data_IF_278982649942
#
_entry.id   IF_278982649942
#
_cell.length_a   1.000
_cell.length_b   1.000
_cell.length_c   1.000
_cell.angle_alpha   90.00
_cell.angle_beta   90.00
_cell.angle_gamma   90.00
#
_symmetry.space_group_name_H-M   'P 1'
#
loop_
_entity.id
_entity.type
_entity.pdbx_description
1 polymer ?
#
# COMPACT_ATOMS: atom_id res chain seq x y z
N UNK A 1 -15.31 7.73 37.61
CA UNK A 1 -15.72 6.26 36.80
C UNK A 1 -15.10 6.72 35.61
N UNK A 2 -14.10 6.07 35.36
CA UNK A 2 -13.32 6.36 33.86
C UNK A 2 -13.91 5.20 32.75
N UNK A 3 -14.33 5.51 31.87
CA UNK A 3 -14.77 4.76 30.73
C UNK A 3 -13.44 4.94 29.68
N UNK A 4 -12.47 3.73 30.27
CA UNK A 4 -11.38 3.73 29.22
C UNK A 4 -12.76 2.83 27.70
N UNK A 5 -12.41 3.17 26.97
CA UNK A 5 -13.01 2.42 25.93
C UNK A 5 -12.43 1.70 24.93
N UNK A 6 -12.03 0.71 25.17
CA UNK A 6 -11.21 -0.49 24.45
C UNK A 6 -12.13 -0.53 23.28
N UNK A 7 -10.73 0.33 22.12
CA UNK A 7 -10.53 0.11 21.08
C UNK A 7 -11.04 -1.51 20.74
N UNK A 8 -11.93 -2.17 20.19
CA UNK A 8 -11.38 -3.72 19.59
C UNK A 8 -12.04 -3.39 18.19
N UNK A 9 -10.56 -4.04 18.09
CA UNK A 9 -10.60 -3.46 16.55
C UNK A 9 -11.42 -5.53 16.48
N UNK A 10 -11.99 -5.02 15.20
CA UNK A 10 -12.97 -6.23 14.71
C UNK A 10 -12.62 -7.29 13.66
N UNK A 11 -11.47 -7.75 14.76
CA UNK A 11 -10.84 -9.36 14.54
C UNK A 11 -11.24 -10.39 15.03
N UNK A 12 -12.34 -9.54 15.89
CA UNK A 12 -13.02 -10.12 17.16
C UNK A 12 -13.63 -11.91 17.02
N UNK A 13 -12.29 -12.61 16.97
CA UNK A 13 -12.92 -13.97 16.55
C UNK A 13 -11.17 -15.25 16.92
N UNK A 14 -10.44 -14.61 16.84
CA UNK A 14 -9.12 -15.06 17.26
C UNK A 14 -8.28 -13.66 18.53
N UNK A 15 -7.79 -14.75 19.16
CA UNK A 15 -7.55 -13.94 19.90
C UNK A 15 -5.34 -13.71 19.82
N UNK A 16 -6.01 -12.58 18.59
CA UNK A 16 -4.57 -12.25 17.79
C UNK A 16 -3.92 -11.02 18.49
N UNK A 17 -2.86 -10.85 18.83
CA UNK A 17 -1.82 -10.07 19.10
C UNK A 17 -1.50 -8.47 17.80
N UNK A 18 -1.28 -7.92 18.28
CA UNK A 18 -1.21 -6.81 17.12
C UNK A 18 -0.54 -5.55 17.34
N UNK A 19 0.31 -4.91 16.92
CA UNK A 19 1.63 -4.36 16.80
C UNK A 19 0.89 -3.09 15.97
N UNK A 20 1.91 -1.97 16.41
CA UNK A 20 1.98 -0.47 15.16
C UNK A 20 2.83 -0.96 14.15
N UNK A 21 2.33 -0.53 12.72
CA UNK A 21 2.93 -0.51 11.34
C UNK A 21 4.31 -0.09 11.59
N UNK A 22 5.01 1.44 12.15
CA UNK A 22 6.08 1.59 12.70
C UNK A 22 6.81 0.31 12.95
N UNK A 23 7.02 -0.06 13.68
CA UNK A 23 7.60 -1.86 14.72
C UNK A 23 8.17 -2.30 13.53
N UNK A 24 7.55 -2.19 12.37
CA UNK A 24 7.78 -3.53 11.40
C UNK A 24 7.86 -2.74 9.42
N UNK A 25 7.76 -1.65 9.42
CA UNK A 25 7.64 -1.12 8.42
C UNK A 25 8.58 0.59 9.01
N UNK A 26 9.01 0.99 7.49
CA UNK A 26 9.52 2.51 7.38
C UNK A 26 9.21 3.20 6.01
N UNK A 27 8.96 4.56 6.18
CA UNK A 27 8.64 5.12 4.93
C UNK A 27 10.30 5.56 4.06
N UNK A 28 10.62 4.58 2.96
CA UNK A 28 11.39 5.23 2.16
C UNK A 28 11.82 6.71 1.80
N UNK A 29 12.94 7.20 2.22
CA UNK A 29 13.13 8.20 1.95
C UNK A 29 14.56 8.65 0.43
N UNK A 30 14.45 7.42 -0.09
CA UNK A 30 15.92 7.18 -0.68
C UNK A 30 15.12 8.06 -2.17
N UNK A 31 16.13 8.76 -2.84
CA UNK A 31 15.41 9.59 -4.28
C UNK A 31 16.53 8.66 -5.57
N UNK A 32 15.06 8.62 -6.47
CA UNK A 32 15.71 7.89 -7.94
C UNK A 32 16.31 9.58 -8.93
N UNK A 33 16.83 9.44 -10.21
CA UNK A 33 17.21 10.91 -10.57
C UNK A 33 16.00 10.35 -11.83
N UNK A 34 15.53 10.97 -11.91
CA UNK A 34 14.79 10.70 -13.61
C UNK A 34 15.13 10.81 -14.55
N UNK A 35 16.10 10.98 -14.99
CA UNK A 35 16.89 10.05 -16.62
C UNK A 35 16.51 8.57 -16.06
N UNK A 36 17.38 8.32 -14.91
CA UNK A 36 17.02 6.55 -14.98
C UNK A 36 15.50 5.98 -15.06
N UNK A 37 14.55 6.83 -15.40
CA UNK A 37 13.03 6.22 -15.03
C UNK A 37 12.72 6.12 -16.25
N UNK A 38 11.69 5.71 -16.49
CA UNK A 38 10.65 5.63 -17.93
C UNK A 38 8.90 5.93 -17.15
N UNK A 39 7.88 6.03 -18.02
CA UNK A 39 7.00 6.07 -17.93
C UNK A 39 6.51 4.63 -17.54
N UNK A 40 6.86 3.32 -17.54
CA UNK A 40 6.97 2.29 -17.31
C UNK A 40 7.21 1.95 -15.55
N UNK A 41 8.15 2.30 -15.01
CA UNK A 41 8.52 2.76 -13.87
C UNK A 41 8.50 3.38 -13.23
N UNK A 42 7.94 4.67 -13.69
CA UNK A 42 7.16 6.16 -13.07
C UNK A 42 5.77 6.06 -11.89
N UNK A 43 4.80 5.88 -10.95
CA UNK A 43 4.29 5.93 -10.36
C UNK A 43 3.91 7.14 -9.71
N UNK A 44 2.67 7.65 -10.03
CA UNK A 44 2.22 8.70 -9.47
C UNK A 44 0.54 8.26 -8.98
N UNK A 45 -0.15 9.27 -8.44
CA UNK A 45 -1.43 8.99 -8.21
C UNK A 45 -2.87 9.11 -9.43
N UNK A 46 -2.24 9.70 -10.65
CA UNK A 46 -2.46 9.71 -11.75
C UNK A 46 -2.89 8.48 -12.52
N UNK A 47 -1.66 7.64 -12.28
CA UNK A 47 -1.60 6.17 -13.32
C UNK A 47 -1.72 4.59 -11.43
N UNK A 48 -2.06 5.24 -10.47
CA UNK A 48 -2.43 4.23 -9.87
C UNK A 48 -4.12 4.03 -9.83
N UNK A 49 -4.41 2.73 -10.44
CA UNK A 49 -5.64 2.37 -10.46
C UNK A 49 -6.75 2.60 -9.09
N UNK A 50 -7.77 3.27 -8.96
CA UNK A 50 -8.52 3.08 -7.45
C UNK A 50 -8.97 1.87 -7.60
N UNK A 51 -9.77 1.41 -5.82
CA UNK A 51 -9.90 0.48 -5.58
C UNK A 51 -8.76 -1.14 -5.83
N UNK A 52 -7.56 -0.77 -5.23
CA UNK A 52 -6.56 -1.63 -5.30
C UNK A 52 -6.65 -2.15 -6.48
N UNK A 53 -6.55 -1.73 -7.33
CA UNK A 53 -7.00 -1.72 -9.45
C UNK A 53 -4.89 -2.23 -9.33
N UNK A 54 -4.12 -1.98 -8.59
CA UNK A 54 -2.96 -1.67 -9.69
C UNK A 54 -2.59 -0.56 -10.16
N UNK A 55 -1.64 -0.55 -11.05
CA UNK A 55 -0.61 0.75 -11.80
C UNK A 55 -1.18 0.74 -13.46
N UNK A 56 -1.05 1.54 -14.10
CA UNK A 56 -1.08 1.64 -15.53
C UNK A 56 -0.20 2.64 -16.14
N UNK A 57 0.49 2.80 -17.44
CA UNK A 57 1.89 3.11 -17.57
C UNK A 57 1.50 5.04 -17.44
N UNK A 58 2.61 5.40 -16.88
CA UNK A 58 2.32 7.00 -16.71
C UNK A 58 2.14 7.69 -17.87
N UNK A 59 1.32 9.00 -18.42
CA UNK A 59 1.47 9.90 -19.29
C UNK A 59 2.89 10.44 -19.39
N UNK A 60 3.43 10.88 -18.92
CA UNK A 60 5.34 11.65 -18.97
C UNK A 60 5.81 11.49 -17.39
N UNK A 61 6.93 11.40 -17.39
CA UNK A 61 7.85 11.78 -16.49
C UNK A 61 7.50 13.00 -15.71
N UNK A 62 8.09 13.49 -14.65
CA UNK A 62 7.94 14.47 -13.49
C UNK A 62 8.87 15.47 -14.36
N UNK A 63 8.79 17.40 -14.03
CA UNK A 63 10.02 17.54 -14.57
C UNK A 63 11.44 18.07 -13.45
N UNK A 64 11.20 17.35 -12.48
CA UNK A 64 11.62 17.25 -11.55
C UNK A 64 13.42 16.54 -11.77
N UNK A 65 13.94 17.12 -11.17
CA UNK A 65 15.63 16.10 -11.37
C UNK A 65 15.31 14.56 -10.59
N UNK A 66 15.22 14.93 -9.29
CA UNK A 66 14.69 13.55 -8.80
C UNK A 66 13.02 13.53 -7.87
N UNK A 67 13.36 11.96 -7.80
CA UNK A 67 11.88 11.52 -7.29
C UNK A 67 12.15 10.48 -6.02
N UNK A 68 11.25 10.03 -5.16
CA UNK A 68 11.19 9.14 -4.33
C UNK A 68 11.39 7.66 -4.95
N UNK A 69 12.39 7.11 -4.69
CA UNK A 69 12.68 5.48 -4.95
C UNK A 69 11.56 4.75 -4.02
N UNK A 70 11.39 3.63 -5.21
CA UNK A 70 10.96 2.79 -4.93
C UNK A 70 11.90 1.41 -4.99
N UNK A 71 11.46 0.15 -4.22
CA UNK A 71 12.05 -1.14 -4.80
C UNK A 71 11.12 -2.42 -5.11
N UNK A 72 11.46 -3.23 -5.53
CA UNK A 72 10.74 -4.39 -5.82
C UNK A 72 10.19 -4.98 -4.54
N UNK A 73 9.19 -5.16 -3.94
CA UNK A 73 8.38 -5.47 -2.61
C UNK A 73 8.24 -4.14 -2.15
N UNK A 74 8.55 -3.07 -2.54
CA UNK A 74 8.05 -1.41 -1.40
C UNK A 74 5.96 -1.90 -1.26
N UNK A 75 5.38 -1.22 -0.99
CA UNK A 75 4.13 -0.83 -1.12
C UNK A 75 3.56 0.48 -1.44
N UNK A 76 3.23 0.96 -2.22
CA UNK A 76 2.95 1.93 -3.15
C UNK A 76 1.59 2.79 -2.08
N UNK A 77 1.36 3.55 -1.75
CA UNK A 77 0.50 4.09 -1.24
C UNK A 77 -0.03 5.61 -1.79
N UNK A 78 -1.50 5.83 -2.55
CA UNK A 78 -1.36 7.08 -2.87
C UNK A 78 -1.94 7.96 -1.37
N UNK A 79 -1.48 9.28 -1.08
CA UNK A 79 -1.40 10.02 -0.04
C UNK A 79 -2.39 10.82 -0.46
N UNK A 80 -2.86 10.95 -0.98
CA UNK A 80 -4.87 11.77 -1.64
C UNK A 80 -5.73 11.37 -1.97
N UNK A 81 -6.69 11.82 -1.16
CA UNK A 81 -8.05 11.10 -1.27
C UNK A 81 -7.96 9.78 -1.30
N UNK A 82 -7.36 8.93 -0.22
CA UNK A 82 -7.25 7.82 0.27
C UNK A 82 -8.37 7.08 0.34
N UNK A 83 -9.44 7.14 0.17
CA UNK A 83 -11.25 6.58 0.20
C UNK A 83 -10.70 5.88 -1.50
N UNK A 84 -9.89 6.62 -2.41
CA UNK A 84 -10.23 5.63 -3.44
C UNK A 84 -9.53 4.52 -3.46
N UNK A 85 -8.84 4.43 -2.19
CA UNK A 85 -8.20 3.08 -1.89
C UNK A 85 -6.81 2.33 -2.71
N UNK A 86 -6.04 3.30 -3.61
CA UNK A 86 -5.01 3.23 -4.81
C UNK A 86 -3.84 2.73 -3.66
N UNK A 87 -3.84 1.70 -3.84
CA UNK A 87 -2.31 0.75 -3.43
C UNK A 87 -1.84 -0.18 -4.13
N UNK A 88 -0.42 -0.08 -4.25
CA UNK A 88 0.08 -1.39 -5.34
C UNK A 88 1.40 -2.34 -4.74
N UNK A 89 1.55 -3.01 -5.01
CA UNK A 89 2.92 -3.90 -4.25
C UNK A 89 3.88 -3.72 -5.46
N UNK A 90 5.19 -3.43 -5.46
CA UNK A 90 5.65 -2.92 -6.40
C UNK A 90 6.71 -4.41 -6.85
N UNK A 91 6.61 -4.51 -8.22
CA UNK A 91 6.94 -5.88 -8.51
C UNK A 91 8.06 -5.47 -9.34
N UNK A 92 8.53 -4.15 -9.35
CA UNK A 92 9.76 -3.82 -10.57
C UNK A 92 10.22 -2.70 -9.42
N UNK A 93 11.54 -2.20 -9.88
CA UNK A 93 12.34 -0.76 -9.52
C UNK A 93 12.34 0.30 -9.50
N UNK A 94 11.58 1.18 -8.90
CA UNK A 94 11.73 2.79 -9.84
C UNK A 94 11.15 4.01 -9.27
N UNK A 95 10.44 4.98 -9.91
CA UNK A 95 10.35 6.07 -8.84
C UNK A 95 9.20 7.15 -8.69
N UNK A 96 8.42 7.35 -7.46
CA UNK A 96 7.25 7.79 -7.38
C UNK A 96 7.00 9.38 -7.08
N UNK A 97 5.73 9.92 -7.28
CA UNK A 97 5.52 10.95 -6.80
C UNK A 97 5.17 11.18 -5.78
N UNK A 98 5.71 13.11 -5.05
CA UNK A 98 5.74 12.75 -3.79
C UNK A 98 4.28 12.88 -2.67
N UNK A 99 3.27 12.16 -4.11
CA UNK A 99 1.96 12.22 -3.03
C UNK A 99 1.87 10.65 -3.21
N UNK A 100 2.40 9.75 -3.22
CA UNK A 100 2.58 8.60 -3.05
C UNK A 100 3.73 8.21 -1.92
N UNK A 101 3.19 7.42 -0.94
CA UNK A 101 4.27 7.07 0.08
C UNK A 101 4.92 5.53 -0.25
N UNK A 102 5.80 5.32 -0.44
CA UNK A 102 6.69 4.13 -0.42
C UNK A 102 6.45 3.40 1.56
N UNK A 103 6.06 2.55 1.85
CA UNK A 103 6.34 1.58 3.14
C UNK A 103 6.82 0.58 2.21
N UNK A 104 8.21 0.43 3.34
CA UNK A 104 9.11 -0.77 3.27
C UNK A 104 9.58 -1.35 4.64
N UNK A 105 8.87 -2.47 4.35
CA UNK A 105 8.94 -3.84 5.25
C UNK A 105 10.30 -4.18 5.85
N UNK A 106 10.14 -3.89 7.15
CA UNK A 106 11.61 -4.38 7.88
C UNK A 106 11.48 -5.50 8.92
N UNK A 107 12.49 -5.81 9.34
CA UNK A 107 11.97 -7.19 10.20
C UNK A 107 11.51 -8.36 10.40
N UNK A 108 10.76 -9.05 11.20
CA UNK A 108 9.94 -9.96 11.08
C UNK A 108 8.85 -9.74 10.47
N UNK A 109 8.56 -9.52 9.46
CA UNK A 109 7.32 -9.27 8.46
C UNK A 109 7.73 -9.69 7.34
N UNK A 110 6.64 -10.56 6.61
CA UNK A 110 6.44 -10.91 4.91
C UNK A 110 6.23 -9.15 4.44
N UNK A 111 6.88 -8.99 3.60
CA UNK A 111 6.52 -7.56 3.02
C UNK A 111 5.08 -7.95 2.20
N UNK A 112 4.37 -9.25 1.54
CA UNK A 112 3.23 -9.13 0.90
C UNK A 112 2.26 -9.72 1.64
N UNK A 113 2.53 -10.41 2.69
CA UNK A 113 1.52 -10.21 4.06
C UNK A 113 1.39 -8.69 4.75
N UNK A 114 2.41 -7.86 4.79
CA UNK A 114 1.91 -6.57 4.89
C UNK A 114 1.04 -5.53 4.16
N UNK A 115 1.66 -5.76 2.68
CA UNK A 115 0.56 -5.57 1.56
C UNK A 115 -1.13 -6.07 1.25
N UNK A 116 -1.13 -6.94 1.98
CA UNK A 116 -2.85 -7.65 2.09
C UNK A 116 -3.24 -7.03 3.41
N UNK A 117 -2.68 -6.80 4.36
CA UNK A 117 -3.34 -5.90 5.53
C UNK A 117 -3.52 -4.88 5.31
N UNK A 118 -2.40 -4.01 4.32
CA UNK A 118 -3.15 -2.69 4.26
C UNK A 118 -3.20 -2.43 3.20
N UNK A 119 -3.89 -3.84 2.13
CA UNK A 119 -5.06 -3.44 1.41
C UNK A 119 -6.52 -3.91 1.81
N UNK A 120 -6.64 -4.07 3.33
CA UNK A 120 -7.96 -4.17 3.75
C UNK A 120 -8.87 -2.54 3.54
N UNK A 121 -10.11 -2.52 3.52
CA UNK A 121 -10.72 -1.54 3.84
C UNK A 121 -10.42 -1.13 4.78
N UNK A 122 -10.77 -1.61 5.74
CA UNK A 122 -10.54 -0.69 7.31
C UNK A 122 -9.15 0.27 7.58
N UNK A 123 -7.63 -0.15 6.91
CA UNK A 123 -6.55 0.59 6.47
C UNK A 123 -7.21 1.78 6.15
N UNK A 124 -7.90 1.95 4.92
CA UNK A 124 -8.11 3.04 4.21
C UNK A 124 -9.13 3.69 4.74
N UNK A 125 -9.79 3.03 5.42
CA UNK A 125 -11.36 3.92 6.30
C UNK A 125 -10.20 4.61 7.39
N UNK A 126 -9.19 3.90 8.24
CA UNK A 126 -8.26 4.61 9.29
C UNK A 126 -7.70 5.74 8.51
N UNK A 127 -7.30 5.07 7.55
CA UNK A 127 -6.44 6.67 7.17
C UNK A 127 -7.28 8.00 6.50
N UNK A 128 -8.07 7.48 5.99
CA UNK A 128 -9.08 8.79 5.71
C UNK A 128 -9.29 9.21 7.04
N UNK A 129 -9.81 8.84 7.75
CA UNK A 129 -10.25 9.64 8.89
C UNK A 129 -9.28 10.17 9.92
N UNK A 130 -8.35 9.88 9.66
CA UNK A 130 -7.12 10.82 10.40
C UNK A 130 -6.58 11.68 8.98
N UNK A 131 -7.11 12.13 7.97
CA UNK A 131 -6.39 12.87 6.78
C UNK A 131 -6.81 13.80 7.58
N UNK A 132 -5.47 15.02 6.76
CA UNK A 132 -5.85 16.37 7.02
C UNK A 132 -5.81 17.20 5.68
N UNK A 133 -6.62 18.22 6.13
CA UNK A 133 -6.99 19.08 5.07
C UNK A 133 -8.38 19.07 4.36
N UNK A 134 -8.96 20.29 3.66
CA UNK A 134 -10.23 20.50 3.56
C UNK A 134 -10.37 19.88 1.93
N UNK A 135 -9.92 20.37 1.11
CA UNK A 135 -10.44 20.67 -0.16
C UNK A 135 -9.11 18.88 -0.57
N UNK A 136 -8.09 19.10 -0.54
CA UNK A 136 -7.36 17.77 -1.04
C UNK A 136 -7.04 17.06 0.68
N UNK A 137 -7.65 16.32 1.04
CA UNK A 137 -7.43 15.30 2.53
C UNK A 137 -6.16 14.58 2.14
N UNK A 138 -5.32 14.56 2.47
CA UNK A 138 -3.67 13.81 3.01
C UNK A 138 -3.78 12.95 3.88
N UNK A 139 -3.41 12.00 4.09
CA UNK A 139 -3.12 10.97 4.85
C UNK A 139 -2.22 11.52 6.08
N UNK A 140 -2.47 11.32 7.64
CA UNK A 140 -1.28 11.79 8.05
C UNK A 140 -0.20 10.64 8.26
N UNK A 141 0.86 11.14 7.86
CA UNK A 141 1.95 10.27 8.02
C UNK A 141 2.40 9.45 8.95
N UNK A 142 2.43 10.24 10.05
CA UNK A 142 2.38 9.66 11.50
C UNK A 142 1.01 9.04 12.09
N UNK A 143 0.12 9.14 11.64
CA UNK A 143 -1.11 8.20 11.83
C UNK A 143 -0.67 6.66 11.50
N UNK A 144 -0.44 7.12 9.89
CA UNK A 144 -1.10 5.93 9.04
C UNK A 144 0.42 4.60 10.03
N UNK A 145 1.60 5.07 10.20
CA UNK A 145 2.63 4.64 10.77
C UNK A 145 1.98 3.90 12.36
N UNK A 146 1.21 4.44 12.93
CA UNK A 146 0.13 4.29 14.25
C UNK A 146 -0.83 2.74 14.02
N UNK A 147 -0.86 2.70 12.58
CA UNK A 147 -1.90 1.78 12.49
C UNK A 147 -1.68 0.37 12.73
N UNK A 148 -2.35 -0.56 13.66
CA UNK A 148 -2.59 -1.62 14.33
C UNK A 148 -2.61 -2.92 12.82
N UNK A 149 -1.30 -3.42 12.49
CA UNK A 149 -1.52 -4.69 12.30
C UNK A 149 -1.42 -6.16 12.96
N UNK A 150 -2.03 -7.24 12.44
CA UNK A 150 -1.46 -8.51 13.20
C UNK A 150 0.00 -8.50 13.74
N UNK A 151 0.38 -9.53 14.71
CA UNK A 151 1.61 -9.76 15.24
C UNK A 151 1.30 -11.33 15.17
N UNK A 152 2.28 -11.85 13.90
CA UNK A 152 1.55 -13.43 13.62
C UNK A 152 2.97 -14.12 13.30
N UNK A 153 3.40 -15.42 13.72
CA UNK A 153 4.58 -15.91 13.61
C UNK A 153 4.68 -16.04 11.89
N UNK A 154 6.15 -15.74 11.01
CA UNK A 154 6.49 -15.74 9.71
C UNK A 154 5.81 -16.89 9.40
N UNK A 155 5.79 -18.04 9.54
CA UNK A 155 5.27 -18.90 8.66
C UNK A 155 3.73 -19.36 8.61
N UNK A 156 2.82 -18.59 9.43
CA UNK A 156 1.45 -18.20 9.10
C UNK A 156 1.27 -16.98 8.26
N UNK A 157 2.29 -16.07 8.34
CA UNK A 157 2.03 -15.04 7.50
C UNK A 157 2.03 -15.41 5.78
N UNK A 158 3.51 -16.16 5.39
CA UNK A 158 3.92 -16.77 4.34
C UNK A 158 2.35 -17.75 4.36
N UNK A 159 2.17 -18.55 4.37
CA UNK A 159 0.80 -19.51 4.26
C UNK A 159 -0.23 -18.65 3.74
N UNK A 160 -0.39 -17.51 4.76
CA UNK A 160 -2.06 -16.20 3.85
C UNK A 160 -1.13 -16.13 2.34
N UNK A 161 0.13 -15.52 2.53
CA UNK A 161 0.34 -14.93 1.09
C UNK A 161 0.07 -15.93 0.29
N UNK A 162 0.23 -17.09 0.34
CA UNK A 162 0.52 -18.39 -0.57
C UNK A 162 -1.23 -18.89 -1.11
N UNK A 163 -1.96 -18.61 -0.13
CA UNK A 163 -3.41 -18.48 -0.80
C UNK A 163 -4.00 -17.53 -1.33
N UNK A 164 -3.54 -16.24 -0.92
CA UNK A 164 -4.06 -14.78 -1.23
C UNK A 164 -3.78 -14.43 -2.54
N UNK A 165 -1.96 -15.01 -2.76
CA UNK A 165 -1.47 -14.91 -4.55
C UNK A 165 -2.27 -15.80 -5.14
N UNK A 166 -2.13 -16.85 -5.21
CA UNK A 166 -2.77 -17.68 -5.82
C UNK A 166 -4.02 -17.46 -6.57
N UNK A 167 -5.13 -16.53 -5.21
CA UNK A 167 -6.11 -16.19 -5.97
C UNK A 167 -5.96 -14.36 -6.73
N UNK A 168 -5.06 -13.64 -6.71
CA UNK A 168 -4.61 -12.34 -7.21
C UNK A 168 -4.08 -13.29 -8.85
N UNK A 169 -3.73 -13.81 -8.60
CA UNK A 169 -2.69 -14.53 -9.96
C UNK A 169 -4.25 -15.29 -11.12
N UNK A 170 -4.73 -15.83 -10.23
CA UNK A 170 -6.62 -16.30 -11.20
C UNK A 170 -6.93 -15.14 -11.54
N UNK A 171 -7.27 -14.05 -10.68
CA UNK A 171 -8.30 -13.08 -11.07
C UNK A 171 -7.42 -12.27 -12.05
N UNK A 172 -5.73 -11.79 -12.21
CA UNK A 172 -5.03 -11.51 -12.91
C UNK A 172 -5.32 -11.99 -14.17
N UNK A 173 -5.02 -13.46 -14.34
CA UNK A 173 -5.64 -14.39 -15.65
C UNK A 173 -6.71 -14.26 -16.61
N UNK A 174 -7.70 -13.96 -15.23
CA UNK A 174 -9.33 -13.88 -16.05
C UNK A 174 -9.44 -12.51 -16.41
N UNK A 175 -8.83 -11.61 -15.93
CA UNK A 175 -8.67 -9.84 -16.26
C UNK A 175 -8.46 -10.37 -18.06
N UNK A 176 -7.32 -10.72 -18.17
CA UNK A 176 -6.47 -10.82 -19.26
C UNK A 176 -7.87 -11.64 -20.38
N UNK A 177 -8.32 -12.63 -20.14
CA UNK A 177 -9.05 -13.47 -20.86
C UNK A 177 -10.39 -12.42 -21.46
N UNK A 178 -10.98 -11.96 -20.23
CA UNK A 178 -12.47 -10.68 -20.57
C UNK A 178 -11.99 -9.62 -21.66
N UNK A 179 -10.64 -9.44 -21.54
CA UNK A 179 -9.69 -8.29 -22.42
C UNK A 179 -10.05 -8.51 -23.64
N UNK A 180 -9.31 -10.26 -24.05
CA UNK A 180 -9.48 -10.67 -25.27
C UNK A 180 -10.76 -10.86 -26.33
N UNK A 181 -12.18 -11.18 -25.09
CA UNK A 181 -13.07 -11.28 -25.56
C UNK A 181 -14.05 -9.67 -25.46
N UNK A 182 -13.30 -9.21 -24.90
CA UNK A 182 -14.59 -7.97 -25.56
C UNK A 182 -13.77 -6.75 -26.65
N UNK A 183 -12.45 -7.76 -27.22
CA UNK A 183 -11.94 -6.58 -28.29
C UNK A 183 -12.81 -7.36 -29.56
#
# INVERSE_FOLDING_TARGET
MNWRRKSKSDWGRLDLNFKNLSKVSDYVNERVKVENLTVENYISTENMLPNKGGIDKAIKLPAAKTTSLYSKGDILLSNIRTYFKKIWYAEKDGGCSNDVLVVRARGEIEPKFLYYVLSNDKFFEYSSATSKGTKMPRGDKSAIMQYQIPDMPLEEQRTIVSVLSALDDRIAENKKINHHLAA
#
